data_IF_171731049678
#
_entry.id   IF_171731049678
#
_cell.length_a   1.000
_cell.length_b   1.000
_cell.length_c   1.000
_cell.angle_alpha   90.00
_cell.angle_beta   90.00
_cell.angle_gamma   90.00
#
_symmetry.space_group_name_H-M   'P 1'
#
loop_
_entity.id
_entity.type
_entity.pdbx_description
1 polymer ?
#
# COMPACT_ATOMS: atom_id res chain seq x y z
N UNK A 1 -8.78 6.28 54.97
CA UNK A 1 -8.19 7.45 54.72
C UNK A 1 -7.36 7.25 53.46
N UNK A 2 -8.08 7.66 52.28
CA UNK A 2 -7.67 9.00 51.39
C UNK A 2 -6.47 9.28 52.00
N UNK A 3 -5.37 9.38 50.57
CA UNK A 3 -5.10 10.85 50.00
C UNK A 3 -4.25 11.12 50.74
N UNK A 4 -3.02 11.92 49.98
CA UNK A 4 -2.62 11.77 48.49
C UNK A 4 -0.95 12.41 48.94
N UNK A 5 -0.09 11.87 48.02
CA UNK A 5 1.20 12.45 47.95
C UNK A 5 1.48 12.79 46.52
N UNK A 6 1.38 14.65 46.07
CA UNK A 6 2.05 15.02 44.78
C UNK A 6 3.07 15.00 44.58
N UNK A 7 3.41 14.14 42.97
CA UNK A 7 4.74 14.26 42.55
C UNK A 7 4.67 15.55 41.68
N UNK A 8 5.58 16.51 41.96
CA UNK A 8 6.15 17.94 41.57
C UNK A 8 6.61 17.69 39.89
N UNK A 9 6.00 18.42 39.30
CA UNK A 9 6.77 18.09 37.76
C UNK A 9 8.55 18.90 37.78
N UNK A 10 8.78 18.42 36.60
CA UNK A 10 10.06 18.76 35.96
C UNK A 10 9.95 18.71 34.34
N UNK A 11 9.62 19.32 33.26
CA UNK A 11 9.12 19.37 32.00
C UNK A 11 10.75 19.61 31.91
N UNK A 12 11.79 18.76 31.58
CA UNK A 12 13.26 18.92 30.85
C UNK A 12 12.71 19.59 29.09
N UNK A 13 13.31 20.86 28.45
CA UNK A 13 13.08 21.39 27.78
C UNK A 13 14.05 20.56 27.03
N UNK A 14 13.40 20.16 25.36
CA UNK A 14 14.71 19.70 24.33
C UNK A 14 15.24 20.73 23.99
N UNK A 15 16.76 20.52 23.89
CA UNK A 15 17.70 21.12 23.60
C UNK A 15 17.90 21.01 21.94
N UNK A 16 17.60 22.45 21.35
CA UNK A 16 17.88 22.90 20.11
C UNK A 16 19.19 22.37 19.08
N UNK A 17 19.33 21.20 18.47
CA UNK A 17 20.45 20.55 18.28
C UNK A 17 20.78 21.75 16.43
N UNK A 18 22.05 21.84 16.56
CA UNK A 18 22.51 22.91 15.46
C UNK A 18 22.20 21.99 13.80
N UNK A 19 21.52 23.21 12.88
CA UNK A 19 21.63 23.16 11.68
C UNK A 19 22.94 23.01 10.97
N UNK A 20 23.79 21.70 10.72
CA UNK A 20 24.71 21.37 9.79
C UNK A 20 24.31 21.55 8.61
N UNK A 21 24.77 23.08 7.81
CA UNK A 21 24.98 23.24 6.03
C UNK A 21 25.66 21.76 5.24
N UNK A 22 24.90 20.97 5.17
CA UNK A 22 25.78 19.84 4.03
C UNK A 22 25.79 21.13 2.23
N UNK A 23 27.08 21.40 2.40
CA UNK A 23 26.59 21.81 0.74
C UNK A 23 26.79 20.92 -0.14
N UNK A 24 26.22 21.10 -1.27
CA UNK A 24 25.71 20.32 -2.47
C UNK A 24 26.97 20.44 -3.35
N UNK A 25 27.67 19.34 -3.89
CA UNK A 25 28.63 19.26 -4.60
C UNK A 25 28.02 17.78 -5.93
N UNK A 26 27.53 18.75 -6.78
CA UNK A 26 27.23 17.82 -8.04
C UNK A 26 28.41 17.35 -8.83
N UNK A 27 28.90 16.11 -8.88
CA UNK A 27 29.45 15.44 -10.11
C UNK A 27 29.05 15.37 -11.22
N UNK A 28 28.86 15.89 -12.35
CA UNK A 28 28.31 15.62 -13.94
C UNK A 28 29.55 15.02 -14.33
N UNK A 29 28.83 13.22 -14.55
CA UNK A 29 29.89 12.51 -14.91
C UNK A 29 29.08 11.86 -16.41
N UNK A 30 29.13 12.07 -17.24
CA UNK A 30 27.81 11.00 -18.40
C UNK A 30 28.85 9.86 -19.02
N UNK A 31 28.36 8.85 -18.07
CA UNK A 31 29.04 8.07 -18.72
C UNK A 31 28.57 7.22 -20.00
N UNK A 32 29.35 6.65 -21.15
CA UNK A 32 28.42 6.41 -22.34
C UNK A 32 28.26 5.03 -22.14
N UNK A 33 26.78 5.06 -22.90
CA UNK A 33 25.85 3.53 -22.53
C UNK A 33 26.72 3.39 -23.61
N UNK A 34 27.33 1.83 -23.40
CA UNK A 34 27.08 0.50 -24.70
C UNK A 34 26.54 -0.06 -25.10
N UNK A 35 25.94 0.28 -26.40
CA UNK A 35 24.55 -0.11 -27.35
C UNK A 35 25.35 -1.89 -27.54
N UNK A 36 24.65 -2.78 -26.62
CA UNK A 36 24.83 -4.08 -26.82
C UNK A 36 24.01 -5.03 -27.97
N UNK A 37 24.52 -4.93 -29.03
CA UNK A 37 24.25 -5.35 -30.45
C UNK A 37 23.34 -6.90 -29.57
N UNK A 38 21.87 -7.08 -29.97
CA UNK A 38 21.21 -8.27 -30.18
C UNK A 38 20.88 -8.83 -31.17
N UNK A 39 21.96 -9.86 -31.41
CA UNK A 39 21.77 -10.54 -32.85
C UNK A 39 20.38 -11.45 -32.31
N UNK A 40 19.67 -11.65 -34.06
CA UNK A 40 18.45 -12.19 -33.97
C UNK A 40 18.40 -13.84 -33.69
N UNK A 41 18.18 -14.07 -32.77
CA UNK A 41 17.75 -15.91 -32.83
C UNK A 41 16.38 -16.33 -33.62
N UNK A 42 16.80 -17.04 -34.87
CA UNK A 42 15.90 -17.58 -35.73
C UNK A 42 15.10 -18.52 -34.95
N UNK A 43 13.90 -18.97 -34.80
CA UNK A 43 13.25 -19.83 -34.79
C UNK A 43 12.29 -20.77 -35.43
N UNK A 44 12.89 -21.72 -35.50
CA UNK A 44 12.01 -22.71 -36.47
C UNK A 44 10.51 -22.88 -36.20
N UNK A 45 9.69 -22.77 -37.15
CA UNK A 45 8.40 -22.28 -36.87
C UNK A 45 8.08 -24.61 -37.68
N UNK A 46 7.44 -25.54 -36.79
CA UNK A 46 6.81 -26.39 -37.02
C UNK A 46 5.87 -26.98 -36.34
N UNK A 47 4.77 -27.28 -36.22
CA UNK A 47 3.25 -28.05 -35.54
C UNK A 47 2.22 -27.00 -35.15
N UNK A 48 1.92 -26.51 -36.33
CA UNK A 48 0.48 -25.94 -35.64
C UNK A 48 -0.69 -26.58 -35.17
N UNK A 49 -0.63 -27.00 -33.85
CA UNK A 49 -2.06 -27.90 -33.02
C UNK A 49 -3.02 -26.65 -33.41
N UNK A 50 -4.24 -26.76 -34.50
CA UNK A 50 -5.59 -25.88 -34.59
C UNK A 50 -6.41 -26.34 -33.02
N UNK A 51 -6.09 -25.01 -32.30
CA UNK A 51 -7.03 -24.73 -31.11
C UNK A 51 -8.19 -23.68 -31.37
N UNK A 52 -8.91 -24.23 -32.28
CA UNK A 52 -10.38 -23.47 -32.58
C UNK A 52 -10.93 -22.74 -31.61
N UNK A 53 -10.16 -21.64 -31.19
CA UNK A 53 -10.18 -20.11 -30.63
C UNK A 53 -11.72 -19.79 -30.80
N UNK A 54 -12.98 -19.96 -29.65
CA UNK A 54 -14.13 -19.74 -30.17
C UNK A 54 -13.96 -18.45 -30.20
N UNK A 55 -14.29 -17.50 -31.22
CA UNK A 55 -14.11 -15.76 -30.74
C UNK A 55 -16.04 -15.92 -30.29
N UNK A 56 -15.51 -15.83 -28.96
CA UNK A 56 -17.00 -15.24 -28.16
C UNK A 56 -16.55 -13.88 -28.01
N UNK A 57 -17.16 -13.02 -29.25
CA UNK A 57 -17.82 -11.64 -29.58
C UNK A 57 -18.00 -11.26 -28.33
N UNK A 58 -17.09 -10.43 -26.91
CA UNK A 58 -17.57 -9.54 -25.71
C UNK A 58 -18.69 -9.06 -26.16
N UNK A 59 -19.83 -8.89 -25.28
CA UNK A 59 -20.93 -7.85 -25.27
C UNK A 59 -20.43 -6.78 -25.55
N UNK A 60 -21.14 -5.71 -26.34
CA UNK A 60 -20.85 -4.66 -26.06
C UNK A 60 -20.80 -3.65 -24.95
N UNK A 61 -20.16 -3.09 -24.68
CA UNK A 61 -19.45 -2.68 -23.45
C UNK A 61 -20.89 -1.54 -23.04
N UNK A 62 -21.61 -1.31 -22.05
CA UNK A 62 -22.53 -0.65 -22.15
C UNK A 62 -21.76 0.99 -21.97
N UNK A 63 -22.60 1.84 -22.69
CA UNK A 63 -21.92 2.91 -22.93
C UNK A 63 -21.78 3.81 -21.73
N UNK A 64 -20.83 4.33 -21.06
CA UNK A 64 -20.38 4.80 -20.15
C UNK A 64 -21.64 5.69 -19.41
N UNK A 65 -22.17 5.19 -18.63
CA UNK A 65 -23.22 5.84 -17.57
C UNK A 65 -22.90 7.60 -17.49
N UNK A 66 -23.41 8.55 -17.88
CA UNK A 66 -22.43 9.69 -17.51
C UNK A 66 -23.63 9.89 -16.75
N UNK A 67 -23.25 9.08 -15.16
CA UNK A 67 -23.29 9.55 -13.91
C UNK A 67 -23.54 11.25 -13.93
N UNK A 68 -24.63 11.90 -13.94
CA UNK A 68 -25.40 13.32 -13.50
C UNK A 68 -24.18 13.87 -12.56
N UNK A 69 -23.05 14.90 -12.91
CA UNK A 69 -22.34 15.47 -11.87
C UNK A 69 -23.36 16.12 -11.17
N UNK A 70 -23.20 15.39 -10.05
CA UNK A 70 -24.15 15.96 -8.40
C UNK A 70 -23.19 17.01 -7.88
N UNK A 71 -23.26 18.29 -8.68
CA UNK A 71 -22.92 18.94 -8.07
C UNK A 71 -24.18 20.06 -7.35
N UNK A 72 -24.43 21.05 -6.59
CA UNK A 72 -25.29 21.51 -6.32
C UNK A 72 -26.00 21.81 -7.02
N UNK A 73 -27.51 21.65 -7.05
CA UNK A 73 -28.29 21.55 -7.65
C UNK A 73 -28.99 22.77 -7.48
N UNK A 74 -28.63 23.97 -8.11
CA UNK A 74 -29.45 25.12 -7.69
C UNK A 74 -31.10 24.66 -8.29
N UNK A 75 -31.82 24.89 -7.58
CA UNK A 75 -33.13 25.11 -8.27
C UNK A 75 -33.48 26.24 -7.92
N UNK A 76 -33.58 26.73 -9.43
CA UNK A 76 -34.40 28.25 -9.66
C UNK A 76 -35.92 28.02 -9.59
N UNK A 77 -36.38 27.73 -8.37
CA UNK A 77 -37.76 27.92 -8.54
C UNK A 77 -38.22 29.08 -9.46
N UNK A 78 -39.39 29.48 -9.74
CA UNK A 78 -39.80 30.37 -10.62
C UNK A 78 -38.79 31.33 -11.29
N UNK A 79 -37.73 30.68 -11.98
CA UNK A 79 -37.11 31.65 -12.81
C UNK A 79 -37.60 31.07 -14.12
N UNK A 80 -37.65 31.39 -15.54
CA UNK A 80 -37.91 31.25 -16.58
C UNK A 80 -36.30 31.83 -17.34
N UNK A 81 -36.23 31.06 -18.20
CA UNK A 81 -34.95 31.50 -19.17
C UNK A 81 -35.31 32.86 -19.92
N UNK A 82 -34.11 34.34 -19.31
CA UNK A 82 -34.13 35.07 -19.34
C UNK A 82 -34.38 36.17 -18.75
N UNK A 83 -35.47 35.48 -17.41
CA UNK A 83 -35.95 36.35 -16.30
C UNK A 83 -34.42 37.10 -15.59
N UNK A 84 -35.05 38.27 -15.09
CA UNK A 84 -33.89 39.01 -14.27
C UNK A 84 -34.16 37.85 -12.63
N UNK A 85 -32.46 38.19 -12.23
CA UNK A 85 -32.18 36.74 -11.43
C UNK A 85 -32.07 37.64 -10.28
N UNK A 86 -32.05 37.09 -8.76
CA UNK A 86 -31.92 37.69 -7.50
C UNK A 86 -30.94 38.83 -7.69
N UNK A 87 -31.24 39.68 -6.83
CA UNK A 87 -30.11 40.70 -6.24
C UNK A 87 -28.82 40.23 -5.36
N UNK A 88 -29.43 38.70 -4.82
CA UNK A 88 -28.16 37.86 -4.35
C UNK A 88 -27.52 36.83 -5.07
N UNK A 89 -27.70 37.24 -6.42
CA UNK A 89 -27.50 35.93 -6.90
C UNK A 89 -25.36 35.58 -6.97
N UNK A 90 -25.14 36.82 -6.65
CA UNK A 90 -23.33 37.05 -6.80
C UNK A 90 -22.82 36.89 -5.51
N UNK A 91 -23.96 36.47 -4.20
CA UNK A 91 -23.26 36.71 -2.81
C UNK A 91 -23.53 35.01 -2.47
N UNK A 92 -24.18 34.09 -2.92
CA UNK A 92 -24.24 33.05 -2.66
C UNK A 92 -22.55 32.05 -3.09
N UNK A 93 -22.07 32.04 -2.54
CA UNK A 93 -20.46 31.86 -2.88
C UNK A 93 -20.20 30.44 -2.22
N UNK A 94 -21.22 30.08 -1.64
CA UNK A 94 -20.85 28.71 -0.85
C UNK A 94 -19.88 27.75 -0.98
N UNK A 95 -19.79 27.39 -2.12
CA UNK A 95 -18.81 26.59 -2.13
C UNK A 95 -18.08 25.58 -1.26
N UNK A 96 -17.98 24.51 -1.81
CA UNK A 96 -17.84 23.21 -0.91
C UNK A 96 -16.20 23.31 -0.54
N UNK A 97 -16.34 23.28 1.04
CA UNK A 97 -14.82 23.91 1.53
C UNK A 97 -13.48 23.16 0.44
N UNK A 98 -12.59 23.64 -0.25
CA UNK A 98 -11.46 23.45 -0.81
C UNK A 98 -10.74 22.77 0.27
N UNK A 99 -10.65 21.83 1.01
CA UNK A 99 -9.77 21.39 1.90
C UNK A 99 -8.61 20.88 0.93
N UNK A 100 -7.80 21.76 1.04
CA UNK A 100 -6.58 20.97 0.36
C UNK A 100 -5.58 20.75 1.73
N UNK A 101 -4.91 19.29 0.66
CA UNK A 101 -4.24 18.86 1.51
C UNK A 101 -3.23 18.21 0.41
N UNK A 102 -2.20 17.53 1.29
CA UNK A 102 -1.02 17.26 0.56
C UNK A 102 -0.87 15.33 0.85
N UNK A 103 0.09 14.84 0.84
CA UNK A 103 0.33 13.42 0.81
C UNK A 103 2.12 13.00 0.13
N UNK A 104 1.92 11.50 -0.04
CA UNK A 104 3.29 11.33 -0.38
C UNK A 104 2.73 9.85 -1.09
N UNK A 105 3.08 9.68 -2.14
CA UNK A 105 2.96 8.21 -2.61
C UNK A 105 4.31 7.78 -2.35
N UNK A 106 3.88 6.54 -1.78
CA UNK A 106 5.45 5.06 -0.98
C UNK A 106 4.42 3.88 -1.25
N UNK A 107 5.38 2.76 -1.68
CA UNK A 107 4.88 1.68 -1.28
C UNK A 107 5.38 0.93 -0.53
N UNK A 108 4.44 0.04 0.47
CA UNK A 108 4.87 -0.51 1.30
C UNK A 108 6.44 -1.64 1.53
N UNK A 109 6.74 -2.38 0.39
CA UNK A 109 7.13 -2.51 0.13
C UNK A 109 9.17 -2.05 -0.41
N UNK A 110 8.97 -0.66 -0.51
CA UNK A 110 9.46 0.63 -0.33
C UNK A 110 9.96 0.87 1.17
N UNK A 111 9.46 0.52 2.23
CA UNK A 111 9.49 1.15 3.48
C UNK A 111 10.59 0.08 3.95
N UNK A 112 11.71 0.48 4.49
CA UNK A 112 12.56 -0.02 5.60
C UNK A 112 12.12 -1.54 6.35
N UNK A 113 12.64 -2.36 6.06
CA UNK A 113 12.12 -3.89 6.75
C UNK A 113 13.57 -4.39 6.94
N UNK A 114 13.74 -5.17 7.84
CA UNK A 114 14.86 -6.36 8.27
C UNK A 114 14.83 -6.99 7.67
N UNK A 115 14.05 -7.82 7.00
CA UNK A 115 13.76 -8.99 6.26
C UNK A 115 13.75 -8.57 4.63
N UNK A 116 14.52 -7.79 4.20
CA UNK A 116 14.82 -7.74 2.04
C UNK A 116 13.50 -7.03 1.79
N UNK A 117 12.83 -7.04 2.79
CA UNK A 117 11.21 -6.07 2.13
C UNK A 117 10.85 -5.58 3.07
N UNK A 118 10.15 -4.14 2.81
CA UNK A 118 9.37 -3.69 3.90
C UNK A 118 7.67 -4.17 3.99
N UNK A 119 7.57 -4.26 5.45
CA UNK A 119 6.57 -4.92 5.66
C UNK A 119 5.40 -3.72 6.35
N UNK A 120 4.17 -4.14 6.29
CA UNK A 120 3.13 -3.31 7.07
C UNK A 120 2.71 -3.31 8.56
N UNK A 121 4.27 -2.75 9.60
CA UNK A 121 4.31 -3.34 10.53
C UNK A 121 5.02 -1.90 10.95
N UNK A 122 6.06 -2.17 12.28
CA UNK A 122 6.72 -0.91 12.92
C UNK A 122 7.06 0.07 12.21
N UNK A 123 7.99 -0.25 10.85
CA UNK A 123 8.38 0.72 10.45
C UNK A 123 6.89 1.85 9.37
N UNK A 124 5.94 0.66 9.08
CA UNK A 124 4.94 1.58 8.43
C UNK A 124 3.88 2.36 9.33
N UNK A 125 4.16 2.13 11.00
CA UNK A 125 3.28 3.12 11.68
C UNK A 125 4.56 3.97 11.89
N UNK A 126 5.96 3.68 12.14
CA UNK A 126 6.58 5.32 11.87
C UNK A 126 6.47 6.30 10.83
N UNK A 127 6.28 5.46 9.34
CA UNK A 127 6.06 6.31 8.66
C UNK A 127 4.71 6.95 8.79
N UNK A 128 3.51 6.80 8.96
CA UNK A 128 2.54 7.41 9.04
C UNK A 128 2.81 8.30 10.48
N UNK A 129 3.71 7.94 11.37
CA UNK A 129 3.29 9.02 12.79
C UNK A 129 4.73 10.04 11.77
N UNK A 130 5.64 10.05 10.93
CA UNK A 130 5.92 10.87 10.24
C UNK A 130 5.11 11.56 9.15
N UNK A 131 4.51 11.39 8.50
CA UNK A 131 3.75 12.25 7.42
C UNK A 131 2.79 12.93 8.72
N UNK A 132 2.56 12.48 9.54
CA UNK A 132 1.18 13.21 10.62
C UNK A 132 2.13 14.74 10.79
N UNK A 133 3.46 14.03 11.52
CA UNK A 133 4.08 14.97 12.04
C UNK A 133 4.44 16.72 10.85
N UNK A 134 4.47 16.08 9.59
CA UNK A 134 4.47 16.82 8.91
C UNK A 134 3.50 17.51 7.81
N UNK A 135 2.32 17.11 8.89
CA UNK A 135 1.29 17.67 8.13
C UNK A 135 0.49 17.18 7.10
N UNK A 136 1.05 16.13 6.61
CA UNK A 136 0.43 15.06 5.47
C UNK A 136 -1.00 14.52 6.23
N UNK A 137 -1.89 14.63 4.85
CA UNK A 137 -3.19 13.53 5.29
C UNK A 137 -3.44 12.62 4.37
N UNK A 138 -2.47 12.46 3.35
CA UNK A 138 -2.78 11.53 2.38
C UNK A 138 -1.52 10.38 2.06
N UNK A 139 -1.58 9.23 2.28
CA UNK A 139 -1.18 7.90 1.94
C UNK A 139 -0.91 7.43 0.27
N UNK A 140 -0.76 7.62 -0.15
CA UNK A 140 -0.87 6.66 -1.81
C UNK A 140 0.16 5.63 -1.74
N UNK A 141 -0.95 4.07 -1.58
CA UNK A 141 -0.44 2.93 -2.39
C UNK A 141 -0.54 2.67 -3.90
N UNK A 142 0.35 1.79 -4.33
CA UNK A 142 -0.07 0.89 -5.26
C UNK A 142 -0.76 0.02 -4.87
N UNK A 143 -1.20 -1.02 -5.94
CA UNK A 143 -2.31 -2.16 -5.86
C UNK A 143 -1.43 -3.25 -4.79
N UNK A 144 -2.08 -3.23 -3.47
CA UNK A 144 -1.99 -4.46 -2.34
C UNK A 144 -1.62 -5.92 -2.92
N UNK A 145 -2.46 -6.30 -4.10
CA UNK A 145 -2.53 -7.46 -4.43
C UNK A 145 -1.13 -8.61 -4.15
N UNK A 146 -1.15 -9.77 -4.33
CA UNK A 146 -0.10 -10.85 -4.53
C UNK A 146 -0.01 -10.55 -6.06
N UNK A 147 1.06 -10.02 -6.80
CA UNK A 147 1.77 -9.81 -7.58
C UNK A 147 2.25 -11.39 -8.12
N UNK A 148 1.90 -11.50 -9.90
CA UNK A 148 2.83 -12.51 -10.46
C UNK A 148 4.04 -12.81 -9.90
N UNK A 149 5.03 -13.62 -10.04
CA UNK A 149 6.10 -14.22 -9.38
C UNK A 149 7.47 -14.20 -10.31
N UNK A 150 7.35 -13.53 -11.53
CA UNK A 150 8.18 -13.86 -12.74
C UNK A 150 8.44 -11.69 -12.82
N UNK A 151 8.29 -10.99 -12.56
CA UNK A 151 8.24 -9.96 -12.28
C UNK A 151 7.62 -8.69 -11.79
N UNK A 152 7.03 -9.78 -10.59
CA UNK A 152 6.75 -8.85 -9.30
C UNK A 152 6.06 -7.73 -9.56
N UNK A 153 5.33 -7.48 -11.11
CA UNK A 153 4.64 -5.76 -10.75
C UNK A 153 3.22 -5.88 -10.03
N UNK A 154 3.13 -4.37 -9.07
CA UNK A 154 1.62 -4.80 -8.90
C UNK A 154 0.51 -4.48 -9.60
N UNK A 155 0.96 -4.01 -10.91
CA UNK A 155 -0.32 -4.12 -11.81
C UNK A 155 -0.41 -5.15 -12.13
N UNK A 156 -0.01 -6.50 -11.99
CA UNK A 156 -0.03 -7.99 -12.84
C UNK A 156 -0.30 -8.81 -11.29
N UNK A 157 -1.39 -8.19 -11.01
CA UNK A 157 -1.72 -9.15 -9.65
C UNK A 157 -2.54 -10.29 -10.18
N UNK A 158 -2.23 -11.38 -9.08
CA UNK A 158 -2.78 -12.82 -9.33
C UNK A 158 -4.52 -12.90 -8.82
N UNK A 159 -4.56 -12.16 -7.90
CA UNK A 159 -5.88 -11.86 -7.38
C UNK A 159 -6.41 -10.81 -7.46
N UNK A 160 -7.69 -9.67 -7.55
CA UNK A 160 -7.94 -8.65 -7.18
C UNK A 160 -8.30 -8.24 -5.67
N UNK A 161 -8.79 -9.10 -4.83
CA UNK A 161 -9.03 -8.89 -3.66
C UNK A 161 -8.63 -9.45 -2.54
N UNK A 162 -7.35 -10.41 -2.63
CA UNK A 162 -6.08 -10.60 -1.84
C UNK A 162 -5.15 -9.53 -1.45
N UNK A 163 -4.63 -9.80 -0.03
CA UNK A 163 -3.47 -8.96 0.31
C UNK A 163 -2.14 -9.80 -0.39
N UNK A 164 -0.72 -9.02 -0.19
CA UNK A 164 0.40 -9.66 -0.80
C UNK A 164 0.65 -10.42 0.34
N UNK A 165 1.22 -11.44 0.22
CA UNK A 165 1.43 -12.08 1.85
C UNK A 165 2.69 -11.74 2.57
N UNK A 166 4.12 -11.05 1.17
CA UNK A 166 5.35 -10.75 1.85
C UNK A 166 5.06 -9.65 2.60
N UNK A 167 3.88 -8.64 2.46
CA UNK A 167 4.09 -7.75 3.46
C UNK A 167 3.67 -7.99 4.99
N UNK A 168 3.52 -9.19 5.32
CA UNK A 168 3.22 -9.47 6.65
C UNK A 168 4.64 -9.38 7.74
N UNK A 169 4.29 -8.41 8.73
CA UNK A 169 5.60 -8.23 9.46
C UNK A 169 5.51 -9.65 10.35
N UNK A 170 6.50 -10.24 10.12
CA UNK A 170 7.50 -10.90 11.39
C UNK A 170 7.32 -10.94 12.33
N UNK A 171 7.88 -9.72 12.63
CA UNK A 171 8.35 -9.63 14.31
C UNK A 171 7.11 -9.47 14.99
N UNK A 172 5.92 -9.35 14.50
CA UNK A 172 4.50 -8.78 15.09
C UNK A 172 4.09 -10.61 14.97
N UNK A 173 4.43 -11.54 13.90
CA UNK A 173 3.91 -13.26 14.21
C UNK A 173 4.71 -13.35 15.44
N UNK A 174 5.74 -12.87 15.49
CA UNK A 174 6.82 -13.82 16.52
C UNK A 174 6.07 -13.01 18.36
N UNK A 175 5.12 -12.10 18.18
CA UNK A 175 4.73 -11.08 19.27
C UNK A 175 3.80 -12.20 19.26
N UNK A 176 2.77 -12.27 18.44
CA UNK A 176 1.41 -13.08 18.57
C UNK A 176 1.56 -14.69 18.93
N UNK A 177 3.16 -14.86 19.15
CA UNK A 177 3.16 -16.47 19.60
C UNK A 177 3.22 -17.51 18.52
N UNK A 178 3.14 -16.96 17.60
CA UNK A 178 2.73 -17.67 15.93
C UNK A 178 3.82 -18.44 15.30
N UNK A 179 5.01 -17.41 15.72
CA UNK A 179 6.59 -17.92 15.13
C UNK A 179 7.39 -17.60 16.21
N UNK A 180 8.42 -18.59 16.41
CA UNK A 180 9.63 -18.70 17.17
C UNK A 180 10.65 -17.33 16.70
N UNK A 181 11.32 -17.20 17.50
CA UNK A 181 12.23 -15.68 17.53
C UNK A 181 13.37 -16.37 16.52
N UNK A 182 14.16 -17.70 16.79
CA UNK A 182 14.97 -18.32 16.34
C UNK A 182 14.86 -18.71 14.97
N UNK A 183 13.53 -18.36 14.71
CA UNK A 183 12.66 -18.97 12.67
C UNK A 183 12.80 -18.03 12.39
N UNK A 184 12.97 -16.85 12.70
CA UNK A 184 13.16 -15.69 12.01
C UNK A 184 14.32 -15.18 11.24
N UNK A 185 14.39 -14.59 9.86
CA UNK A 185 15.12 -14.91 8.79
C UNK A 185 16.48 -13.82 9.34
N UNK A 186 17.84 -13.85 8.78
CA UNK A 186 18.94 -12.60 9.42
C UNK A 186 18.39 -11.65 8.90
N UNK A 187 18.76 -10.55 9.62
CA UNK A 187 18.29 -9.53 9.48
C UNK A 187 18.96 -8.70 8.09
N UNK A 188 18.53 -8.25 6.90
CA UNK A 188 19.41 -7.22 6.61
C UNK A 188 19.30 -5.91 6.68
N UNK A 189 20.89 -5.33 5.94
CA UNK A 189 20.78 -3.81 6.39
C UNK A 189 19.34 -2.84 4.74
N UNK A 190 18.72 -2.45 5.26
CA UNK A 190 17.33 -1.62 4.36
C UNK A 190 17.75 -0.63 3.11
N UNK A 191 19.43 -1.29 2.87
CA UNK A 191 20.35 -0.05 1.88
C UNK A 191 20.38 -0.63 0.26
N UNK A 192 19.31 -1.66 0.12
CA UNK A 192 19.51 -2.62 -1.17
C UNK A 192 18.03 -2.50 -1.24
N UNK A 193 17.97 -2.30 -3.24
CA UNK A 193 16.46 -2.87 -3.74
C UNK A 193 15.82 -4.22 -3.33
N UNK A 194 14.95 -4.47 -3.16
CA UNK A 194 13.98 -5.84 -2.27
C UNK A 194 14.38 -6.70 -3.77
N UNK A 195 15.09 -8.06 -2.85
CA UNK A 195 14.93 -9.17 -4.37
C UNK A 195 13.74 -9.63 -3.67
N UNK A 196 12.57 -9.75 -4.38
CA UNK A 196 11.54 -10.33 -4.42
C UNK A 196 11.67 -11.94 -4.29
N UNK A 197 12.30 -12.49 -5.17
CA UNK A 197 12.75 -13.88 -5.42
C UNK A 197 12.83 -13.99 -4.09
N UNK A 198 14.10 -13.61 -4.06
CA UNK A 198 15.24 -14.40 -2.73
C UNK A 198 14.47 -14.06 -1.11
N UNK A 199 13.61 -13.04 -0.93
CA UNK A 199 12.51 -12.82 -0.10
C UNK A 199 11.40 -13.85 0.22
N UNK A 200 10.56 -14.27 -1.34
CA UNK A 200 9.86 -15.19 -1.30
C UNK A 200 10.12 -16.56 -1.11
N UNK A 201 11.29 -16.82 -1.05
CA UNK A 201 11.74 -18.03 -1.05
C UNK A 201 12.05 -18.74 0.29
N UNK A 202 12.46 -17.79 0.97
CA UNK A 202 11.85 -18.08 2.28
C UNK A 202 10.97 -17.60 3.17
N UNK A 203 10.22 -16.68 2.68
CA UNK A 203 8.86 -16.15 3.93
C UNK A 203 8.02 -16.95 3.30
N UNK A 204 7.74 -17.73 2.18
CA UNK A 204 6.85 -18.78 2.03
C UNK A 204 6.50 -20.00 3.01
N UNK A 205 7.51 -20.89 2.80
CA UNK A 205 7.49 -22.03 3.95
C UNK A 205 7.27 -21.74 5.37
N UNK A 206 8.06 -20.10 5.58
CA UNK A 206 7.52 -19.47 6.86
C UNK A 206 6.07 -18.97 7.29
N UNK A 207 5.36 -18.78 6.25
CA UNK A 207 4.18 -18.44 6.05
C UNK A 207 3.16 -19.31 6.27
N UNK A 208 3.29 -20.66 5.78
CA UNK A 208 2.94 -21.76 5.82
C UNK A 208 2.86 -22.29 6.93
N UNK A 209 4.23 -22.61 7.73
CA UNK A 209 4.11 -22.70 9.10
C UNK A 209 3.38 -22.23 9.50
N UNK A 210 3.28 -21.16 9.94
CA UNK A 210 2.35 -20.19 11.35
C UNK A 210 0.78 -20.55 10.51
N UNK A 211 0.62 -20.43 9.49
CA UNK A 211 -0.97 -20.78 9.00
C UNK A 211 -1.11 -22.48 9.60
N UNK A 212 -0.05 -23.20 9.51
CA UNK A 212 -0.80 -24.39 10.51
C UNK A 212 -0.52 -24.25 11.89
N UNK A 213 0.41 -23.99 12.46
CA UNK A 213 0.24 -23.32 13.77
C UNK A 213 -1.19 -22.80 14.25
N UNK A 214 -1.40 -21.70 13.64
CA UNK A 214 -2.39 -20.76 13.56
C UNK A 214 -3.61 -21.88 13.54
N UNK A 215 -3.88 -22.79 12.59
CA UNK A 215 -5.16 -23.78 12.38
C UNK A 215 -4.95 -24.77 13.47
N UNK A 216 -3.52 -25.07 13.93
CA UNK A 216 -3.17 -27.30 15.08
C UNK A 216 -3.24 -26.58 16.73
N UNK A 217 -2.67 -24.51 16.98
CA UNK A 217 -2.43 -25.32 18.78
C UNK A 217 -3.69 -24.40 19.31
N UNK A 218 -4.33 -25.00 19.99
CA UNK A 218 -5.22 -24.63 21.61
C UNK A 218 -4.52 -23.09 21.84
N UNK A 219 -3.60 -23.21 21.60
CA UNK A 219 -3.33 -21.75 22.32
C UNK A 219 -3.89 -20.13 21.36
N UNK A 220 -3.92 -20.65 20.20
CA UNK A 220 -4.70 -19.67 18.94
C UNK A 220 -6.59 -19.58 19.08
N UNK A 221 -6.98 -20.20 19.96
CA UNK A 221 -8.58 -20.11 19.71
C UNK A 221 -9.29 -19.08 19.43
N UNK A 222 -8.61 -18.19 19.96
CA UNK A 222 -9.29 -16.48 20.19
C UNK A 222 -9.10 -16.07 18.91
N UNK A 223 -7.54 -16.46 17.78
CA UNK A 223 -7.15 -15.71 16.53
C UNK A 223 -8.10 -16.75 15.72
N UNK A 224 -8.04 -18.16 15.59
CA UNK A 224 -8.90 -18.65 15.16
C UNK A 224 -10.22 -18.47 14.87
N UNK A 225 -10.88 -17.73 15.78
CA UNK A 225 -12.30 -17.32 16.13
C UNK A 225 -12.60 -16.05 14.95
N UNK A 226 -11.50 -15.58 14.60
CA UNK A 226 -11.17 -13.80 14.57
C UNK A 226 -10.89 -14.44 12.79
N UNK A 227 -10.48 -15.47 12.27
CA UNK A 227 -10.09 -15.98 11.15
C UNK A 227 -11.59 -16.08 10.39
N UNK A 228 -11.94 -17.11 11.20
CA UNK A 228 -13.21 -17.80 11.12
C UNK A 228 -14.55 -16.92 11.03
N UNK A 229 -14.77 -15.88 11.33
CA UNK A 229 -15.86 -14.64 11.15
C UNK A 229 -15.13 -13.96 9.92
N UNK A 230 -13.87 -13.51 9.91
CA UNK A 230 -13.39 -13.06 8.68
C UNK A 230 -14.17 -13.60 7.32
N UNK A 231 -13.13 -15.22 7.44
CA UNK A 231 -14.47 -15.97 6.31
C UNK A 231 -15.64 -16.18 6.20
N UNK A 232 -16.45 -15.68 7.10
CA UNK A 232 -18.05 -15.65 6.89
C UNK A 232 -18.22 -14.60 6.41
N UNK A 233 -17.47 -13.51 6.71
CA UNK A 233 -18.37 -11.85 6.53
C UNK A 233 -17.73 -11.91 4.73
N UNK A 234 -16.51 -12.75 4.23
CA UNK A 234 -15.67 -12.20 3.11
C UNK A 234 -15.85 -13.79 2.14
N UNK A 235 -17.00 -13.84 1.27
CA UNK A 235 -17.25 -14.55 0.44
C UNK A 235 -16.37 -14.94 -0.83
N UNK A 236 -15.01 -14.01 -0.91
CA UNK A 236 -14.24 -13.81 -1.31
C UNK A 236 -12.91 -15.06 -1.26
N UNK A 237 -12.96 -15.48 -0.25
CA UNK A 237 -12.15 -15.94 1.04
C UNK A 237 -12.19 -17.66 0.44
#
# INVERSE_FOLDING_TARGET
>A
MQSSLQRSGSFLRPQRLLVGRVNAALPTARAPRSRQQQSPIERSLTSSTLCHAATMEAPPKPPPTVLPREGPKYEYEGLDIGSDIDVQYGSDTQGIPKNRRSGVILHPTSLPGPYGTGEIGQEAYRFVDWLASAGMQIWQVLPLGPPETQFWSPYSGTDALCGHPLMIPLDELVSEGLMDSSELPAKSSSAQAADFNTVNEFREPLLVKVADRLLSDSKHANLRKQMDAFRSENAWV
#
